data_IF_427077703920
#
_entry.id   IF_427077703920
#
_cell.length_a   1.000
_cell.length_b   1.000
_cell.length_c   1.000
_cell.angle_alpha   90.00
_cell.angle_beta   90.00
_cell.angle_gamma   90.00
#
_symmetry.space_group_name_H-M   'P 1'
#
loop_
_entity.id
_entity.type
_entity.pdbx_description
1 polymer ?
#
# COMPACT_ATOMS: atom_id res chain seq x y z
N UNK A 1 -22.51 -20.75 -3.00
CA UNK A 1 -22.29 -20.57 -1.72
C UNK A 1 -20.46 -19.20 -1.26
N UNK A 2 -20.27 -19.38 -2.42
CA UNK A 2 -18.94 -18.35 -2.58
C UNK A 2 -19.40 -16.50 -2.51
N UNK A 3 -20.43 -16.50 -2.91
CA UNK A 3 -21.32 -14.84 -2.20
C UNK A 3 -21.19 -14.35 -1.11
N UNK A 4 -21.31 -15.55 -0.28
CA UNK A 4 -22.09 -15.13 1.21
C UNK A 4 -21.02 -15.25 1.94
N UNK A 5 -19.73 -16.12 1.76
CA UNK A 5 -18.28 -15.84 2.26
C UNK A 5 -17.68 -15.15 1.38
N UNK A 6 -17.65 -14.64 0.37
CA UNK A 6 -16.68 -12.44 0.23
C UNK A 6 -17.91 -11.80 0.74
N UNK A 7 -18.79 -11.66 0.95
CA UNK A 7 -19.75 -10.47 1.58
C UNK A 7 -19.33 -10.36 2.83
N UNK A 8 -19.00 -11.83 3.82
CA UNK A 8 -18.60 -11.30 5.34
C UNK A 8 -17.16 -11.20 5.43
N UNK A 9 -15.95 -11.56 4.69
CA UNK A 9 -15.03 -11.76 4.19
C UNK A 9 -14.90 -9.96 4.19
N UNK A 10 -15.64 -9.14 3.12
CA UNK A 10 -16.07 -7.76 3.09
C UNK A 10 -15.99 -7.58 4.03
N UNK A 11 -16.98 -7.96 4.93
CA UNK A 11 -17.55 -6.84 5.81
C UNK A 11 -16.42 -7.12 7.39
N UNK A 12 -15.49 -8.17 7.29
CA UNK A 12 -14.58 -8.49 8.23
C UNK A 12 -13.49 -7.25 8.20
N UNK A 13 -13.45 -7.15 6.58
CA UNK A 13 -12.03 -6.22 6.19
C UNK A 13 -12.26 -4.82 5.89
N UNK A 14 -13.21 -4.18 5.75
CA UNK A 14 -13.81 -3.06 5.60
C UNK A 14 -13.99 -2.34 6.94
N UNK A 15 -13.15 -1.28 6.71
CA UNK A 15 -12.41 -0.43 7.74
C UNK A 15 -13.91 0.56 8.47
N UNK A 16 -14.51 0.81 7.23
CA UNK A 16 -16.33 1.32 6.91
C UNK A 16 -17.22 0.76 7.67
N UNK A 17 -17.01 -0.74 7.62
CA UNK A 17 -17.90 -1.76 8.27
C UNK A 17 -17.94 -2.13 9.70
N UNK A 18 -16.39 -2.62 10.01
CA UNK A 18 -15.73 -3.31 10.88
C UNK A 18 -15.24 -1.94 12.00
N UNK A 19 -15.35 -2.17 12.94
CA UNK A 19 -14.58 -1.16 14.10
C UNK A 19 -13.11 -1.32 14.33
N UNK A 20 -13.08 -2.50 14.70
CA UNK A 20 -11.78 -3.29 15.11
C UNK A 20 -11.07 -3.17 13.38
N UNK A 21 -11.21 -3.11 12.27
CA UNK A 21 -10.35 -3.16 11.00
C UNK A 21 -9.88 -1.47 10.99
N UNK A 22 -11.32 -0.45 11.51
CA UNK A 22 -11.02 1.03 11.80
C UNK A 22 -9.61 1.38 12.73
N UNK A 23 -9.50 0.39 13.58
CA UNK A 23 -8.49 0.97 15.08
C UNK A 23 -7.48 -0.02 14.57
N UNK A 24 -7.06 -1.01 13.53
CA UNK A 24 -6.29 -1.32 13.07
C UNK A 24 -5.67 -0.01 11.99
N UNK A 25 -6.44 0.30 11.17
CA UNK A 25 -5.94 1.18 9.99
C UNK A 25 -5.53 2.20 10.70
N UNK A 26 -6.34 2.81 11.82
CA UNK A 26 -5.91 4.10 12.50
C UNK A 26 -4.33 3.88 13.21
N UNK A 27 -4.13 2.99 13.62
CA UNK A 27 -3.03 2.41 14.99
C UNK A 27 -1.67 2.20 13.77
N UNK A 28 -1.99 1.44 12.95
CA UNK A 28 -0.80 1.17 11.43
C UNK A 28 -1.01 2.54 11.05
N UNK A 29 -1.49 3.36 10.50
CA UNK A 29 -1.41 5.09 9.79
C UNK A 29 -1.01 5.58 10.90
N UNK A 30 -0.97 5.57 12.18
CA UNK A 30 -0.17 6.87 12.88
C UNK A 30 1.20 6.47 13.20
N UNK A 31 1.48 5.11 13.27
CA UNK A 31 2.47 4.30 13.60
C UNK A 31 3.77 5.09 12.62
N UNK A 32 3.17 4.47 10.89
CA UNK A 32 3.64 5.01 9.40
C UNK A 32 4.18 6.78 9.92
N UNK A 33 3.27 7.43 10.18
CA UNK A 33 3.12 8.55 10.14
C UNK A 33 4.63 9.68 11.18
N UNK A 34 4.54 8.76 12.41
CA UNK A 34 5.59 8.61 13.23
C UNK A 34 7.21 8.68 12.71
N UNK A 35 7.21 7.79 12.20
CA UNK A 35 8.59 7.68 11.04
C UNK A 35 8.61 8.56 9.68
N UNK A 36 7.23 8.69 8.50
CA UNK A 36 7.75 9.69 7.52
C UNK A 36 7.54 8.43 6.58
N UNK A 37 7.30 6.80 6.80
CA UNK A 37 6.56 5.93 5.91
C UNK A 37 5.54 5.93 5.06
N UNK A 38 5.21 5.52 3.93
CA UNK A 38 4.47 4.53 3.44
C UNK A 38 4.33 3.15 3.55
N UNK A 39 3.10 2.91 3.57
CA UNK A 39 2.98 1.28 3.68
C UNK A 39 3.55 0.77 2.18
N UNK A 40 3.36 1.10 1.21
CA UNK A 40 4.22 0.35 0.19
C UNK A 40 5.84 -0.17 0.67
N UNK A 41 6.58 1.62 1.60
CA UNK A 41 8.19 1.11 1.77
C UNK A 41 8.41 -0.03 2.61
N UNK A 42 7.55 -0.62 3.10
CA UNK A 42 8.05 -2.25 4.15
C UNK A 42 7.72 -2.81 3.14
N UNK A 43 7.86 -3.17 1.53
CA UNK A 43 7.74 -4.88 1.17
C UNK A 43 9.21 -4.51 1.10
N UNK A 44 9.81 -5.15 1.02
CA UNK A 44 11.13 -5.95 1.15
C UNK A 44 11.70 -6.63 -0.64
N UNK A 45 12.47 -5.99 -1.31
CA UNK A 45 12.78 -6.81 -2.38
C UNK A 45 13.30 -7.61 -2.19
N UNK A 46 14.33 -8.48 -1.07
CA UNK A 46 14.66 -9.55 -0.95
C UNK A 46 14.28 -10.43 -1.07
N UNK A 47 12.63 -10.47 -0.09
CA UNK A 47 11.85 -11.31 0.15
C UNK A 47 11.01 -11.72 -0.79
N UNK A 48 10.86 -10.72 -1.63
CA UNK A 48 9.89 -11.23 -3.39
C UNK A 48 10.62 -10.80 -4.39
N UNK A 49 10.76 -11.83 -5.15
CA UNK A 49 11.41 -11.37 -6.37
C UNK A 49 9.91 -10.38 -7.82
N UNK A 50 8.90 -10.60 -7.39
CA UNK A 50 8.07 -9.66 -8.06
C UNK A 50 8.34 -7.90 -7.32
N UNK A 51 8.41 -7.89 -6.19
CA UNK A 51 8.82 -6.34 -6.00
C UNK A 51 9.77 -5.92 -6.04
N UNK A 52 11.34 -6.78 -6.24
CA UNK A 52 12.42 -6.39 -6.80
C UNK A 52 12.22 -5.84 -8.55
N UNK A 53 11.35 -6.77 -8.87
CA UNK A 53 11.36 -6.50 -10.42
C UNK A 53 10.21 -5.33 -10.72
N UNK A 54 9.59 -5.05 -10.18
CA UNK A 54 8.69 -3.94 -9.81
C UNK A 54 9.27 -2.64 -9.95
N UNK A 55 10.09 -2.49 -8.78
CA UNK A 55 10.75 -1.60 -8.29
C UNK A 55 12.09 -1.00 -9.32
N UNK A 56 12.88 -2.22 -10.15
CA UNK A 56 13.32 -1.68 -11.06
C UNK A 56 13.02 -1.36 -12.78
N UNK A 57 11.52 -1.29 -12.56
CA UNK A 57 10.99 -0.77 -13.88
C UNK A 57 10.42 0.34 -13.46
N UNK A 58 9.82 1.12 -12.28
CA UNK A 58 9.77 2.30 -12.04
C UNK A 58 10.43 3.45 -11.97
N UNK A 59 9.79 4.39 -12.38
CA UNK A 59 10.20 5.54 -12.77
C UNK A 59 11.88 5.91 -11.14
N UNK A 60 12.71 6.73 -11.88
CA UNK A 60 13.63 6.71 -10.58
C UNK A 60 13.19 7.58 -10.11
N UNK A 61 12.73 8.70 -10.21
CA UNK A 61 12.67 9.80 -9.21
C UNK A 61 11.60 9.30 -8.13
N UNK A 62 10.60 8.58 -7.81
CA UNK A 62 9.81 7.59 -7.34
C UNK A 62 10.39 6.39 -6.17
N UNK A 63 11.85 6.47 -6.81
CA UNK A 63 12.18 4.94 -6.39
C UNK A 63 13.59 5.98 -5.17
N UNK A 64 13.84 7.05 -6.07
CA UNK A 64 14.53 7.87 -4.68
C UNK A 64 13.82 8.67 -4.00
N UNK A 65 12.58 8.87 -3.99
CA UNK A 65 11.82 9.41 -2.99
C UNK A 65 11.66 8.46 -1.85
N UNK A 66 11.74 7.32 -2.36
CA UNK A 66 11.18 5.67 -1.20
C UNK A 66 12.51 5.86 -0.65
N UNK A 67 13.75 5.43 -1.17
CA UNK A 67 15.05 5.64 -0.44
C UNK A 67 15.29 7.00 0.62
N UNK A 68 14.79 7.76 0.12
CA UNK A 68 15.07 8.97 0.94
C UNK A 68 14.10 8.55 2.27
N UNK A 69 12.42 8.52 2.30
CA UNK A 69 12.07 8.16 3.51
C UNK A 69 12.30 7.20 4.00
N UNK A 70 12.89 5.96 3.79
CA UNK A 70 13.60 4.53 4.77
C UNK A 70 14.58 4.99 4.97
N UNK A 71 16.03 6.08 4.45
CA UNK A 71 16.91 6.75 5.36
C UNK A 71 16.41 7.39 6.65
N UNK A 72 15.36 8.55 5.99
CA UNK A 72 14.88 9.14 7.49
C UNK A 72 14.40 8.32 8.73
N UNK A 73 13.51 7.29 8.23
CA UNK A 73 13.50 6.55 9.27
C UNK A 73 14.29 5.75 9.38
N UNK A 74 15.13 5.16 8.96
CA UNK A 74 16.35 4.76 9.77
C UNK A 74 17.25 5.64 10.86
N UNK A 75 17.39 6.77 10.53
CA UNK A 75 18.04 7.73 11.44
C UNK A 75 17.37 7.91 12.16
N UNK A 76 15.67 8.66 12.17
CA UNK A 76 14.66 8.74 13.01
C UNK A 76 14.86 7.60 14.48
N UNK A 77 15.00 6.24 14.15
CA UNK A 77 14.83 5.03 14.25
C UNK A 77 16.41 4.80 15.30
N UNK A 78 17.32 5.41 15.02
CA UNK A 78 18.38 5.17 15.41
C UNK A 78 18.52 6.44 16.59
N UNK A 79 18.14 7.49 16.27
CA UNK A 79 17.86 8.61 17.61
C UNK A 79 16.71 8.35 18.15
N UNK A 80 16.22 7.03 18.41
CA UNK A 80 14.71 6.71 19.52
C UNK A 80 13.61 8.18 19.10
N UNK A 81 13.97 9.18 17.88
CA UNK A 81 13.16 10.14 18.15
C UNK A 81 11.48 10.49 17.03
N UNK A 82 11.00 10.93 16.88
CA UNK A 82 9.63 10.66 15.77
C UNK A 82 9.77 12.29 15.20
N UNK A 83 9.16 12.29 14.10
CA UNK A 83 8.99 13.57 13.35
C UNK A 83 7.94 13.94 13.78
N UNK A 84 8.57 15.61 13.50
CA UNK A 84 7.27 16.91 14.41
C UNK A 84 6.20 16.81 13.93
N UNK A 85 5.46 17.08 14.48
CA UNK A 85 3.56 16.99 14.31
C UNK A 85 3.43 17.78 13.29
N UNK A 86 3.83 18.92 12.69
CA UNK A 86 3.52 19.52 11.32
C UNK A 86 4.10 18.88 10.68
N UNK A 87 5.12 18.16 10.23
CA UNK A 87 5.57 17.55 8.99
C UNK A 87 4.34 15.94 8.92
N UNK A 88 4.12 15.48 10.28
CA UNK A 88 3.46 13.90 10.34
C UNK A 88 1.88 14.02 9.69
N UNK A 89 1.26 15.32 10.10
CA UNK A 89 0.02 16.13 9.48
C UNK A 89 0.20 15.87 7.83
N UNK A 90 1.24 16.04 7.13
CA UNK A 90 1.04 16.33 5.48
C UNK A 90 1.51 14.57 5.47
N UNK A 91 1.65 13.24 6.06
CA UNK A 91 1.83 12.30 5.45
C UNK A 91 0.86 11.79 5.23
N UNK A 92 0.84 11.18 3.50
CA UNK A 92 -0.34 10.13 3.13
C UNK A 92 0.24 8.56 3.19
N UNK A 93 -0.09 7.82 4.47
CA UNK A 93 0.50 6.71 4.28
C UNK A 93 0.19 5.63 3.49
N UNK A 94 -1.15 5.67 3.07
CA UNK A 94 -1.91 4.66 2.33
C UNK A 94 -1.78 4.73 0.60
N UNK A 95 -0.97 5.92 0.31
CA UNK A 95 -1.03 6.41 -1.13
C UNK A 95 0.03 5.05 -1.83
N UNK A 96 -0.45 4.78 -2.50
CA UNK A 96 0.28 3.38 -3.02
C UNK A 96 0.80 3.83 -4.46
N UNK A 97 1.92 3.15 -4.31
CA UNK A 97 2.58 3.03 -5.98
C UNK A 97 3.07 2.03 -6.25
N UNK A 98 2.95 1.26 -5.93
CA UNK A 98 3.62 -0.23 -6.03
C UNK A 98 3.07 -1.30 -6.84
N UNK A 99 1.27 -1.30 -6.45
CA UNK A 99 0.43 -2.18 -6.65
C UNK A 99 -0.05 -2.29 -8.05
N UNK A 100 0.62 -1.18 -8.50
CA UNK A 100 -0.21 -1.16 -10.56
C UNK A 100 1.06 -1.80 -11.25
N UNK A 101 1.94 -2.00 -10.42
CA UNK A 101 3.22 -2.38 -11.36
C UNK A 101 3.85 -3.84 -10.42
N UNK A 102 3.53 -4.24 -10.10
CA UNK A 102 3.09 -5.62 -8.85
C UNK A 102 2.09 -6.44 -10.40
N UNK A 103 1.19 -5.72 -10.38
CA UNK A 103 -0.01 -6.57 -11.19
C UNK A 103 0.69 -6.58 -12.70
N UNK A 104 1.07 -5.66 -13.13
CA UNK A 104 2.14 -5.51 -14.33
C UNK A 104 2.83 -6.78 -14.73
N UNK A 105 4.07 -6.57 -13.32
CA UNK A 105 4.97 -7.84 -13.49
C UNK A 105 4.50 -9.43 -13.04
N UNK A 106 3.41 -9.17 -12.40
CA UNK A 106 2.78 -10.54 -12.56
C UNK A 106 2.04 -11.03 -13.73
N UNK A 107 1.29 -10.32 -14.29
CA UNK A 107 0.61 -10.19 -15.60
C UNK A 107 1.93 -11.34 -16.79
N UNK A 108 2.92 -9.87 -16.97
CA UNK A 108 4.35 -10.33 -18.07
C UNK A 108 4.63 -12.06 -17.38
N UNK A 109 4.77 -11.99 -16.12
CA UNK A 109 5.83 -13.27 -15.69
C UNK A 109 4.87 -14.27 -16.40
N UNK A 110 3.30 -14.26 -16.31
CA UNK A 110 2.26 -15.41 -16.72
C UNK A 110 2.42 -15.26 -18.08
N UNK A 111 2.13 -14.30 -18.62
CA UNK A 111 2.36 -14.36 -20.17
C UNK A 111 3.53 -15.48 -20.79
N UNK A 112 4.60 -14.95 -20.11
CA UNK A 112 6.17 -15.49 -20.49
C UNK A 112 6.38 -17.24 -20.22
N UNK A 113 5.33 -17.58 -19.26
CA UNK A 113 5.44 -18.92 -19.11
C UNK A 113 4.52 -19.65 -19.79
N UNK A 114 3.58 -19.07 -20.70
CA UNK A 114 2.92 -19.67 -22.05
C UNK A 114 1.75 -20.46 -21.78
N UNK A 115 1.29 -19.72 -20.09
CA UNK A 115 -0.06 -19.96 -19.55
C UNK A 115 -1.30 -19.13 -20.14
N UNK A 116 -1.92 -19.51 -21.17
CA UNK A 116 -3.25 -19.18 -21.62
C UNK A 116 -4.28 -18.80 -21.00
N UNK A 117 -4.60 -18.57 -19.70
CA UNK A 117 -5.51 -18.26 -18.51
C UNK A 117 -6.04 -16.90 -19.37
N UNK A 118 -7.50 -16.82 -19.48
CA UNK A 118 -8.22 -16.06 -19.14
C UNK A 118 -8.78 -15.46 -17.78
N UNK A 119 -7.57 -14.97 -17.08
CA UNK A 119 -8.15 -14.47 -15.84
C UNK A 119 -8.80 -13.39 -15.37
N UNK A 120 -10.14 -13.70 -15.28
CA UNK A 120 -10.81 -12.50 -14.93
C UNK A 120 -9.94 -11.62 -13.65
N UNK A 121 -10.06 -10.26 -14.19
CA UNK A 121 -9.60 -8.87 -14.18
C UNK A 121 -10.39 -8.45 -12.64
N UNK A 122 -10.91 -9.45 -11.35
CA UNK A 122 -11.84 -8.66 -10.63
C UNK A 122 -11.27 -9.04 -9.23
N UNK A 123 -9.77 -9.54 -9.38
CA UNK A 123 -9.79 -9.85 -7.42
C UNK A 123 -8.43 -9.15 -6.96
N UNK A 124 -7.50 -8.60 -8.01
CA UNK A 124 -6.37 -7.94 -7.56
C UNK A 124 -6.50 -6.38 -6.92
N UNK A 125 -8.07 -5.88 -7.21
CA UNK A 125 -8.46 -4.94 -6.39
C UNK A 125 -8.72 -5.04 -4.58
N UNK A 126 -7.79 -5.32 -4.00
CA UNK A 126 -8.25 -5.71 -2.03
C UNK A 126 -9.36 -4.91 -1.80
N UNK A 127 -10.43 -5.34 -1.76
CA UNK A 127 -10.94 -4.64 -0.87
C UNK A 127 -10.87 -4.07 0.19
N UNK A 128 -9.50 -4.64 1.03
CA UNK A 128 -8.66 -3.61 1.73
C UNK A 128 -8.43 -2.59 1.23
N UNK A 129 -7.85 -2.43 0.92
CA UNK A 129 -6.70 -1.22 0.40
C UNK A 129 -8.13 -0.30 -0.18
N UNK A 130 -9.02 -0.66 -1.04
CA UNK A 130 -10.45 0.23 -1.82
C UNK A 130 -11.32 1.02 -0.78
N UNK A 131 -11.62 0.00 0.28
CA UNK A 131 -12.18 0.56 1.50
C UNK A 131 -11.47 1.31 2.52
N UNK A 132 -9.84 1.14 2.74
CA UNK A 132 -8.79 2.13 3.42
C UNK A 132 -8.24 3.00 2.39
N UNK A 133 -8.40 3.39 1.27
CA UNK A 133 -8.41 4.13 0.13
C UNK A 133 -9.69 5.16 0.49
N UNK A 134 -9.36 6.43 1.82
CA UNK A 134 -9.92 7.70 1.51
C UNK A 134 -10.76 8.12 0.37
N UNK A 135 -11.65 9.34 0.08
CA UNK A 135 -12.39 9.35 -1.02
C UNK A 135 -10.65 10.06 -2.04
N UNK A 136 -10.89 9.71 -3.02
CA UNK A 136 -9.84 10.16 -4.06
C UNK A 136 -9.59 11.36 -3.83
N UNK A 137 -8.20 11.98 -3.81
CA UNK A 137 -7.89 13.16 -3.87
C UNK A 137 -8.14 14.09 -4.82
N UNK A 138 -9.12 13.79 -5.31
CA UNK A 138 -10.00 14.49 -6.30
C UNK A 138 -11.36 15.17 -5.59
N UNK A 139 -11.84 14.67 -4.72
CA UNK A 139 -12.96 14.41 -3.79
C UNK A 139 -12.86 15.28 -2.36
N UNK A 140 -11.56 15.99 -1.89
CA UNK A 140 -11.06 16.54 -0.71
C UNK A 140 -10.95 18.23 -0.86
N UNK A 141 -11.32 18.60 -1.71
CA UNK A 141 -11.46 19.84 -2.15
C UNK A 141 -12.42 20.52 -1.73
N UNK A 142 -13.27 20.26 -0.69
CA UNK A 142 -14.50 20.85 0.01
C UNK A 142 -15.06 20.44 1.19
N UNK A 143 -14.45 20.66 2.50
CA UNK A 143 -14.94 21.16 3.55
C UNK A 143 -13.85 21.17 4.53
#
# INVERSE_FOLDING_TARGET
>A
MSSMMNALSNWLVNPRRNPLARLHMHTVSSRLRKYGLRYDDLYDPYFDLDIKEALGRLPREVVDARIQRLKRAMDLSMKHQYLPEDLQAQQVPFRGYLSDMLALVRIFLLHSIGISYAFELESLHSPFFNACKGPNLHDMNYA
#
